data_IF_071721991118
#
_entry.id   IF_071721991118
#
_cell.length_a   1.000
_cell.length_b   1.000
_cell.length_c   1.000
_cell.angle_alpha   90.00
_cell.angle_beta   90.00
_cell.angle_gamma   90.00
#
_symmetry.space_group_name_H-M   'P 1'
#
loop_
_entity.id
_entity.type
_entity.pdbx_description
1 polymer ?
#
# COMPACT_ATOMS: atom_id res chain seq x y z
N UNK A 1 -0.43 -5.09 -7.98
CA UNK A 1 -0.76 -5.47 -6.59
C UNK A 1 -0.17 -6.98 -5.97
N UNK A 2 -0.10 -7.66 -6.10
CA UNK A 2 0.54 -9.06 -6.05
C UNK A 2 2.27 -8.85 -5.31
N UNK A 3 2.91 -8.60 -6.64
CA UNK A 3 4.21 -8.30 -6.33
C UNK A 3 4.52 -7.08 -5.15
N UNK A 4 4.11 -5.94 -5.35
CA UNK A 4 3.96 -4.86 -4.05
C UNK A 4 3.54 -5.10 -2.69
N UNK A 5 2.65 -6.08 -2.93
CA UNK A 5 2.24 -7.11 -1.25
C UNK A 5 3.54 -7.84 -0.66
N UNK A 6 4.05 -8.62 -1.74
CA UNK A 6 5.28 -9.41 -1.43
C UNK A 6 6.76 -8.41 -0.56
N UNK A 7 6.86 -7.02 -1.38
CA UNK A 7 7.61 -6.31 -1.39
C UNK A 7 7.65 -6.26 0.24
N UNK A 8 6.67 -5.58 0.40
CA UNK A 8 5.80 -5.10 1.78
C UNK A 8 6.18 -5.99 2.74
N UNK A 9 5.51 -7.58 2.51
CA UNK A 9 5.69 -8.31 3.61
C UNK A 9 7.25 -9.04 3.88
N UNK A 10 7.82 -8.53 3.37
CA UNK A 10 9.46 -8.79 3.58
C UNK A 10 9.97 -8.30 4.75
N UNK A 11 10.74 -9.45 5.48
CA UNK A 11 11.52 -8.62 6.95
C UNK A 11 12.38 -7.87 6.45
N UNK A 12 13.09 -7.99 5.56
CA UNK A 12 14.23 -6.71 5.13
C UNK A 12 13.83 -6.17 3.77
N UNK A 13 13.70 -4.90 3.93
CA UNK A 13 13.06 -4.39 2.73
C UNK A 13 13.80 -2.95 2.15
N UNK A 14 14.50 -2.93 0.87
CA UNK A 14 15.10 -2.04 0.72
C UNK A 14 14.72 -1.16 -0.03
N UNK A 15 15.28 0.41 0.18
CA UNK A 15 14.81 1.42 0.03
C UNK A 15 14.17 0.90 -1.47
N UNK A 16 14.90 1.04 -2.53
CA UNK A 16 14.21 0.51 -4.27
C UNK A 16 13.24 -0.20 -3.75
N UNK A 17 13.22 -1.29 -3.22
CA UNK A 17 12.02 -2.20 -3.53
C UNK A 17 10.75 -1.45 -2.72
N UNK A 18 11.00 -0.91 -2.21
CA UNK A 18 9.87 0.28 -1.46
C UNK A 18 9.74 1.11 -2.55
N UNK A 19 10.43 1.57 -3.02
CA UNK A 19 9.97 2.72 -4.36
C UNK A 19 9.23 1.79 -5.60
N UNK A 20 9.73 0.32 -6.28
CA UNK A 20 9.14 -0.60 -6.17
C UNK A 20 7.42 -0.31 -5.98
N UNK A 21 7.47 -1.50 -5.02
CA UNK A 21 5.81 -1.01 -4.42
C UNK A 21 5.29 0.26 -4.76
N UNK A 22 5.44 1.22 -4.11
CA UNK A 22 5.00 2.69 -4.08
C UNK A 22 4.18 2.80 -5.26
N UNK A 23 5.05 2.69 -6.96
CA UNK A 23 5.12 2.97 -8.14
C UNK A 23 3.89 2.22 -8.28
N UNK A 24 4.38 0.46 -8.18
CA UNK A 24 3.20 -0.49 -8.76
C UNK A 24 1.56 -0.20 -7.81
N UNK A 25 1.95 0.05 -6.56
CA UNK A 25 0.38 0.60 -6.31
C UNK A 25 -0.12 1.66 -6.37
N UNK A 26 0.57 2.71 -6.93
CA UNK A 26 0.08 3.95 -7.90
C UNK A 26 -0.33 3.70 -9.16
N UNK A 27 0.48 3.25 -9.51
CA UNK A 27 -0.30 2.45 -10.80
C UNK A 27 -1.61 1.52 -10.94
N UNK A 28 -1.67 0.86 -10.01
CA UNK A 28 -2.64 0.13 -9.74
C UNK A 28 -4.22 1.06 -9.29
N UNK A 29 -3.55 1.95 -8.50
CA UNK A 29 -5.06 3.20 -8.16
C UNK A 29 -5.43 3.83 -9.23
N UNK A 30 -4.15 4.14 -10.02
CA UNK A 30 -5.05 4.82 -11.28
C UNK A 30 -6.13 3.96 -12.30
N UNK A 31 -5.36 2.84 -12.09
CA UNK A 31 -5.96 2.05 -13.04
C UNK A 31 -7.49 2.21 -12.70
N UNK A 32 -7.68 1.51 -11.45
CA UNK A 32 -8.94 2.02 -10.96
C UNK A 32 -9.82 2.72 -11.04
N UNK A 33 -9.42 3.97 -10.92
CA UNK A 33 -9.92 5.53 -10.86
C UNK A 33 -10.28 5.52 -12.50
N UNK A 34 -9.66 5.19 -13.56
CA UNK A 34 -9.82 5.31 -15.01
C UNK A 34 -10.78 3.80 -15.41
N UNK A 35 -10.77 3.43 -14.67
CA UNK A 35 -11.86 2.23 -15.02
C UNK A 35 -12.94 2.41 -14.60
N UNK A 36 -12.71 2.53 -12.83
CA UNK A 36 -14.27 2.62 -12.61
C UNK A 36 -14.64 3.97 -12.10
N UNK A 37 -14.31 5.18 -12.22
CA UNK A 37 -14.21 6.24 -11.92
C UNK A 37 -13.78 6.92 -10.69
N UNK A 38 -13.55 8.26 -10.30
CA UNK A 38 -12.98 8.70 -9.27
C UNK A 38 -13.74 8.45 -7.75
N UNK A 39 -15.09 8.38 -7.92
CA UNK A 39 -16.21 7.70 -6.95
C UNK A 39 -15.67 6.52 -6.15
N UNK A 40 -15.28 5.36 -7.22
CA UNK A 40 -14.92 4.12 -6.68
C UNK A 40 -13.71 3.79 -6.10
N UNK A 41 -12.35 4.72 -6.23
CA UNK A 41 -11.64 5.15 -4.73
C UNK A 41 -12.22 5.44 -3.24
N UNK A 42 -11.76 4.02 -2.59
CA UNK A 42 -12.27 3.61 -1.32
C UNK A 42 -11.21 4.83 -0.67
N UNK A 43 -11.29 5.09 0.33
CA UNK A 43 -10.35 5.43 1.40
C UNK A 43 -9.18 4.74 1.47
N UNK A 44 -9.66 3.01 1.59
CA UNK A 44 -8.94 2.07 1.95
C UNK A 44 -7.93 2.16 0.59
N UNK A 45 -8.05 1.89 -0.40
CA UNK A 45 -7.27 2.25 -1.68
C UNK A 45 -6.51 3.67 -2.04
N UNK A 46 -6.75 4.43 -1.57
CA UNK A 46 -5.73 5.65 -1.19
C UNK A 46 -4.93 5.30 -0.50
N UNK A 47 -5.05 4.53 0.82
CA UNK A 47 -3.78 4.67 1.55
C UNK A 47 -3.25 3.38 1.54
N UNK A 48 -3.64 2.74 0.98
CA UNK A 48 -2.12 1.72 -0.17
C UNK A 48 -0.86 2.52 -0.53
N UNK A 49 -1.52 3.62 -0.84
CA UNK A 49 -0.07 4.96 -1.31
C UNK A 49 1.03 4.77 -0.49
N UNK A 50 0.47 4.95 0.60
CA UNK A 50 0.93 5.60 2.07
C UNK A 50 1.29 4.25 2.63
N UNK A 51 1.20 3.34 2.29
CA UNK A 51 1.93 1.69 3.05
C UNK A 51 3.54 2.16 3.06
N UNK A 52 4.02 2.20 1.80
CA UNK A 52 5.43 2.25 1.99
C UNK A 52 6.08 3.74 2.85
N UNK A 53 5.73 4.51 2.99
CA UNK A 53 5.96 5.64 3.58
C UNK A 53 5.47 4.77 5.17
N UNK A 54 4.30 4.69 5.38
CA UNK A 54 5.09 4.00 7.02
C UNK A 54 5.57 2.57 7.01
N UNK A 55 6.46 1.67 6.06
CA UNK A 55 7.21 0.86 6.26
C UNK A 55 8.30 1.27 6.20
N UNK A 56 8.82 2.60 6.03
CA UNK A 56 10.14 3.26 6.23
C UNK A 56 9.97 3.80 7.49
N UNK A 57 8.92 4.22 7.80
CA UNK A 57 8.82 5.16 9.18
C UNK A 57 9.04 3.84 10.71
N UNK A 58 8.07 2.83 10.52
CA UNK A 58 7.90 1.99 11.67
C UNK A 58 8.72 0.88 11.41
N UNK A 59 8.80 0.54 9.84
CA UNK A 59 9.48 -0.69 9.74
C UNK A 59 8.37 -1.69 9.16
N UNK A 60 8.40 -3.16 9.07
CA UNK A 60 7.98 -4.35 8.46
C UNK A 60 6.27 -4.04 8.51
N UNK A 61 5.57 -3.95 7.86
CA UNK A 61 4.29 -4.18 7.52
C UNK A 61 3.21 -4.86 8.68
N UNK A 62 3.93 -6.34 8.51
CA UNK A 62 3.60 -7.28 9.75
C UNK A 62 3.39 -7.40 11.13
N UNK A 63 4.72 -6.08 11.29
CA UNK A 63 4.75 -6.02 13.12
C UNK A 63 3.74 -5.59 13.37
N UNK A 64 2.72 -4.24 12.60
CA UNK A 64 1.73 -3.03 13.10
C UNK A 64 1.08 -2.50 12.00
N UNK A 65 -0.24 -2.14 12.81
CA UNK A 65 -1.36 -2.06 11.89
C UNK A 65 -1.02 -0.24 11.70
N UNK A 66 -1.02 0.07 10.42
CA UNK A 66 -0.36 1.24 9.48
C UNK A 66 -2.04 2.04 10.28
N UNK A 67 -2.72 1.69 10.19
CA UNK A 67 -4.43 2.66 10.30
C UNK A 67 -5.23 2.31 10.91
N UNK A 68 -6.03 2.75 12.33
CA UNK A 68 -6.92 2.42 13.32
C UNK A 68 -7.88 1.74 12.51
N UNK A 69 -8.47 2.16 11.18
CA UNK A 69 -9.65 1.58 10.46
C UNK A 69 -9.38 0.37 9.81
N UNK A 70 -8.12 -0.33 9.70
CA UNK A 70 -7.47 -1.33 9.51
C UNK A 70 -8.09 -2.59 10.75
N UNK A 71 -7.79 -2.39 11.39
CA UNK A 71 -8.61 -2.93 12.67
C UNK A 71 -10.42 -3.40 12.48
N UNK A 72 -10.86 -2.01 11.87
CA UNK A 72 -12.40 -2.58 11.55
C UNK A 72 -12.77 -3.12 10.35
N UNK A 73 -11.85 -4.09 9.43
CA UNK A 73 -11.83 -4.44 8.12
C UNK A 73 -12.67 -5.93 8.58
N UNK A 74 -12.88 -6.32 10.09
CA UNK A 74 -13.15 -8.16 10.58
C UNK A 74 -14.40 -7.95 9.92
#
# INVERSE_FOLDING_TARGET
FVRACNILVCTIVSKNSLIEAHQRLLEMVKEIEKTYGPKKISPNLHLCIHLCECSLDYGPLYSFWCYSMERMNG
#
